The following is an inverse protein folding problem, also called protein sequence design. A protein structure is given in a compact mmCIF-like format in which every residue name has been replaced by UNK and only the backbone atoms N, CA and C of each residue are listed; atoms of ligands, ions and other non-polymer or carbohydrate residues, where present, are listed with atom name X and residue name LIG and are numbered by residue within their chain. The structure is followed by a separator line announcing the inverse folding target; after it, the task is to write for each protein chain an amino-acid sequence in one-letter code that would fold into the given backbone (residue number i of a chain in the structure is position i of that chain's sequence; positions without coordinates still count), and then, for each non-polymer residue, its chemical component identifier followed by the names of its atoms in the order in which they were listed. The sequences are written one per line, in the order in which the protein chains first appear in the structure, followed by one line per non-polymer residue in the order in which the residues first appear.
data_IF_956730946824
#
_entry.id   IF_956730946824
#
_cell.length_a   1.000
_cell.length_b   1.000
_cell.length_c   1.000
_cell.angle_alpha   90.00
_cell.angle_beta   90.00
_cell.angle_gamma   90.00
#
_symmetry.space_group_name_H-M   'P 1'
#
loop_
_entity.id
_entity.type
_entity.pdbx_description
1 polymer ?
#
# COMPACT_ATOMS: atom_id res chain seq x y z
N UNK A 1 24.53 -0.25 12.42
CA UNK A 1 24.97 0.79 12.51
C UNK A 1 26.07 1.63 13.66
N UNK A 2 24.97 1.52 14.89
CA UNK A 2 25.94 1.59 16.13
C UNK A 2 26.96 1.13 16.60
N UNK A 3 26.95 -0.34 16.59
CA UNK A 3 27.87 -1.29 16.70
C UNK A 3 29.19 -1.03 15.46
N UNK A 4 29.29 -0.72 14.46
CA UNK A 4 30.26 -0.64 13.37
C UNK A 4 30.77 0.35 13.64
N UNK A 5 29.77 1.74 14.15
CA UNK A 5 30.51 2.94 14.43
C UNK A 5 31.37 3.44 15.75
N UNK A 6 31.60 2.21 16.52
CA UNK A 6 31.62 2.88 18.12
C UNK A 6 30.86 3.61 18.77
N UNK A 7 29.69 3.89 18.29
CA UNK A 7 29.02 4.11 19.65
C UNK A 7 28.34 4.00 21.19
N UNK A 8 28.22 4.38 21.77
CA UNK A 8 27.63 3.56 22.84
C UNK A 8 26.24 3.29 22.61
N UNK A 9 25.89 2.06 22.78
CA UNK A 9 24.86 1.35 22.54
C UNK A 9 23.27 1.90 23.19
N UNK A 10 23.71 1.64 24.48
CA UNK A 10 22.73 2.35 25.65
C UNK A 10 21.72 3.61 25.39
N UNK A 11 23.14 4.76 25.20
CA UNK A 11 22.59 6.06 24.68
C UNK A 11 21.93 6.32 23.11
N UNK A 12 22.66 5.50 22.54
CA UNK A 12 21.92 5.32 20.76
C UNK A 12 20.25 4.69 20.95
N UNK A 13 20.59 3.47 21.91
CA UNK A 13 18.83 2.86 21.80
C UNK A 13 18.24 4.01 22.91
N UNK A 14 18.52 4.72 23.73
CA UNK A 14 17.75 4.99 24.93
C UNK A 14 17.18 6.65 24.02
N UNK A 15 18.16 7.18 23.84
CA UNK A 15 17.92 8.57 23.56
C UNK A 15 17.49 9.12 21.72
N UNK A 16 18.28 8.25 21.36
CA UNK A 16 18.42 8.24 19.89
C UNK A 16 17.00 8.00 19.08
N UNK A 17 17.45 6.54 19.43
CA UNK A 17 16.58 5.62 18.75
C UNK A 17 14.91 5.81 19.10
N UNK A 18 14.80 5.36 20.68
CA UNK A 18 13.57 5.29 21.19
C UNK A 18 12.93 6.93 21.15
N UNK A 19 13.47 8.02 21.42
CA UNK A 19 13.44 9.26 20.92
C UNK A 19 12.82 9.68 19.41
N UNK A 20 13.47 9.55 18.47
CA UNK A 20 12.75 9.39 16.69
C UNK A 20 11.53 8.14 16.75
N UNK A 21 11.58 7.18 17.42
CA UNK A 21 10.31 6.30 17.37
C UNK A 21 8.96 6.79 18.38
N UNK A 22 9.84 7.55 19.56
CA UNK A 22 7.87 7.88 20.00
C UNK A 22 7.18 8.90 19.27
N UNK A 23 8.29 10.11 18.94
CA UNK A 23 8.29 10.80 17.94
C UNK A 23 7.54 10.64 16.27
N UNK A 24 7.82 9.71 16.13
CA UNK A 24 6.81 8.88 14.93
C UNK A 24 5.83 8.56 15.36
N UNK A 25 5.50 7.61 16.73
CA UNK A 25 4.13 6.89 16.87
C UNK A 25 3.77 8.18 17.25
N UNK A 26 3.66 9.48 17.53
CA UNK A 26 2.86 10.72 18.27
C UNK A 26 2.19 10.90 16.72
N UNK A 27 3.10 11.65 16.05
CA UNK A 27 2.78 12.04 14.53
C UNK A 27 1.95 11.13 14.02
N UNK A 28 2.13 9.74 14.06
CA UNK A 28 1.36 9.02 13.12
C UNK A 28 -0.19 8.18 13.72
N UNK A 29 -0.07 8.10 15.28
CA UNK A 29 -1.27 7.82 16.19
C UNK A 29 -2.72 8.18 15.70
N UNK A 30 -3.01 9.58 15.63
CA UNK A 30 -4.01 9.78 15.03
C UNK A 30 -4.54 9.58 13.57
N UNK A 31 -3.51 9.45 12.30
CA UNK A 31 -3.72 9.21 11.09
C UNK A 31 -4.18 7.56 11.40
N UNK A 32 -3.37 6.93 12.23
CA UNK A 32 -3.79 5.14 12.16
C UNK A 32 -5.10 4.85 12.63
N UNK A 33 -5.29 5.85 14.16
CA UNK A 33 -6.84 5.51 14.80
C UNK A 33 -7.74 6.08 13.61
N UNK A 34 -7.82 6.95 12.65
CA UNK A 34 -8.84 7.19 12.51
C UNK A 34 -9.02 6.23 11.22
N UNK A 35 -7.90 6.10 10.34
CA UNK A 35 -7.47 4.91 9.47
C UNK A 35 -8.62 3.41 9.59
N UNK A 36 -8.14 3.00 11.05
CA UNK A 36 -8.55 1.95 11.59
C UNK A 36 -10.39 1.96 11.99
N UNK A 37 -10.63 3.15 12.28
CA UNK A 37 -12.27 3.51 12.95
C UNK A 37 -12.61 3.42 10.95
N UNK A 38 -12.97 4.18 10.36
CA UNK A 38 -12.96 4.35 9.10
C UNK A 38 -12.91 2.93 8.34
N UNK A 39 -12.22 2.30 8.41
CA UNK A 39 -12.06 0.38 8.06
C UNK A 39 -13.41 -0.44 8.87
N UNK A 40 -13.49 0.10 10.00
CA UNK A 40 -14.01 -1.02 10.48
C UNK A 40 -15.76 -0.32 10.60
N UNK A 41 -15.91 1.26 9.84
CA UNK A 41 -17.30 2.09 9.60
C UNK A 41 -17.77 1.10 8.61
N UNK A 42 -16.43 0.95 7.10
CA UNK A 42 -17.02 0.41 6.14
C UNK A 42 -17.42 -1.22 6.55
N UNK A 43 -16.93 -2.13 6.97
CA UNK A 43 -17.29 -3.29 7.34
C UNK A 43 -18.38 -3.60 7.89
N UNK A 44 -18.98 -2.64 9.03
CA UNK A 44 -19.98 -3.09 9.80
C UNK A 44 -21.30 -2.08 9.04
N UNK A 45 -21.08 -1.00 8.30
CA UNK A 45 -22.34 -0.25 7.28
C UNK A 45 -22.56 -1.90 5.91
N UNK A 46 -21.60 -2.73 5.85
CA UNK A 46 -21.74 -3.32 4.45
C UNK A 46 -21.21 -2.93 3.21
N UNK A 47 -20.28 -1.23 3.29
CA UNK A 47 -20.18 -0.60 2.17
C UNK A 47 -18.99 -1.24 1.66
N UNK A 48 -18.18 -2.11 1.97
CA UNK A 48 -16.93 -2.36 1.80
C UNK A 48 -17.48 -4.11 0.64
N UNK A 49 -18.64 -4.46 0.96
CA UNK A 49 -19.03 -5.54 0.12
C UNK A 49 -19.97 -4.82 -0.93
N UNK A 50 -20.59 -3.79 -0.68
CA UNK A 50 -21.23 -3.21 -1.84
C UNK A 50 -19.96 -2.94 -2.99
N UNK A 51 -18.85 -2.20 -2.41
CA UNK A 51 -18.08 -1.51 -3.14
C UNK A 51 -17.35 -3.03 -4.13
N UNK A 52 -17.18 -3.99 -3.34
CA UNK A 52 -16.50 -5.42 -4.05
C UNK A 52 -17.28 -5.83 -4.36
N UNK A 53 -18.40 -5.70 -4.92
CA UNK A 53 -19.27 -6.57 -5.44
C UNK A 53 -19.46 -5.94 -6.98
N UNK A 54 -19.78 -4.30 -6.28
CA UNK A 54 -20.15 -3.34 -7.80
C UNK A 54 -18.88 -3.46 -8.72
N UNK A 55 -17.76 -3.64 -8.21
CA UNK A 55 -16.17 -3.67 -8.85
C UNK A 55 -16.29 -5.43 -9.47
N UNK A 56 -16.34 -5.97 -8.92
CA UNK A 56 -16.70 -7.44 -9.59
C UNK A 56 -17.47 -7.96 -10.92
N UNK A 57 -18.63 -7.25 -10.38
CA UNK A 57 -20.02 -7.26 -11.35
C UNK A 57 -19.69 -6.34 -12.74
N UNK A 58 -18.50 -5.35 -12.36
CA UNK A 58 -18.19 -3.86 -13.78
C UNK A 58 -17.25 -5.09 -14.18
N UNK A 59 -15.83 -5.06 -14.20
CA UNK A 59 -15.16 -6.20 -14.23
C UNK A 59 -14.87 -7.70 -14.35
N UNK A 60 -15.24 -8.46 -13.54
CA UNK A 60 -15.00 -9.49 -13.56
C UNK A 60 -16.51 -10.19 -13.53
N UNK A 61 -17.84 -9.98 -14.08
CA UNK A 61 -18.87 -10.59 -14.85
C UNK A 61 -18.75 -11.52 -15.64
N UNK A 62 -17.81 -12.19 -16.28
CA UNK A 62 -17.70 -12.76 -17.08
C UNK A 62 -16.88 -13.95 -17.39
N UNK A 63 -15.90 -13.47 -15.70
CA UNK A 63 -14.74 -14.53 -15.19
C UNK A 63 -14.93 -15.55 -14.66
N UNK A 64 -14.34 -16.47 -14.54
CA UNK A 64 -13.84 -18.11 -13.62
C UNK A 64 -12.77 -18.04 -13.65
N UNK A 65 -12.76 -18.84 -12.65
CA UNK A 65 -11.27 -19.17 -11.69
C UNK A 65 -10.47 -18.63 -11.54
N UNK A 66 -9.39 -18.75 -12.67
CA UNK A 66 -7.77 -17.68 -12.36
C UNK A 66 -8.21 -16.24 -12.91
N UNK A 67 -9.26 -16.59 -14.15
CA UNK A 67 -9.33 -15.18 -14.46
C UNK A 67 -9.81 -13.80 -13.56
N UNK A 68 -10.92 -14.34 -12.63
CA UNK A 68 -11.95 -14.27 -11.78
C UNK A 68 -10.96 -13.69 -10.85
N UNK A 69 -9.48 -13.91 -10.02
CA UNK A 69 -8.49 -13.95 -9.48
C UNK A 69 -7.66 -12.52 -9.98
N UNK A 70 -7.19 -13.12 -11.04
CA UNK A 70 -6.09 -12.09 -11.95
C UNK A 70 -7.05 -10.38 -11.98
N UNK A 71 -8.58 -10.17 -12.13
CA UNK A 71 -9.36 -9.46 -11.86
C UNK A 71 -9.28 -8.56 -10.51
N UNK A 72 -9.69 -9.46 -9.64
CA UNK A 72 -9.72 -9.27 -8.11
C UNK A 72 -8.58 -8.32 -7.97
N UNK A 73 -7.50 -8.97 -8.20
CA UNK A 73 -5.80 -8.58 -7.91
C UNK A 73 -5.60 -7.09 -8.57
N UNK A 74 -5.95 -7.20 -9.31
CA UNK A 74 -5.99 -5.78 -10.53
C UNK A 74 -6.69 -5.14 -10.54
N UNK A 75 -8.02 -4.88 -9.74
CA UNK A 75 -8.69 -4.18 -9.12
C UNK A 75 -8.12 -3.49 -7.76
N UNK A 76 -7.93 -4.22 -6.68
CA UNK A 76 -7.31 -3.74 -5.83
C UNK A 76 -5.90 -3.20 -6.12
N UNK A 77 -5.16 -3.62 -6.62
CA UNK A 77 -3.81 -3.04 -7.01
C UNK A 77 -4.04 -1.66 -7.78
N UNK A 78 -5.21 -1.38 -8.71
CA UNK A 78 -5.62 -0.14 -9.46
C UNK A 78 -6.23 0.53 -8.37
N UNK A 79 -6.93 0.46 -7.67
CA UNK A 79 -7.33 1.23 -6.08
C UNK A 79 -6.52 1.47 -5.52
N UNK A 80 -5.83 0.51 -4.92
CA UNK A 80 -4.75 1.06 -4.17
C UNK A 80 -3.29 1.90 -4.56
N UNK A 81 -3.51 1.74 -6.20
CA UNK A 81 -2.65 2.80 -7.17
C UNK A 81 -3.10 4.33 -6.67
N UNK A 82 -4.09 4.03 -7.13
CA UNK A 82 -4.72 5.62 -7.45
C UNK A 82 -4.96 6.52 -5.90
N UNK A 83 -5.25 5.81 -4.90
CA UNK A 83 -5.22 6.12 -3.71
C UNK A 83 -3.86 6.75 -3.01
N UNK A 84 -3.15 5.32 -3.44
CA UNK A 84 -1.52 6.40 -2.56
C UNK A 84 -0.61 7.29 -3.71
N UNK A 85 -1.31 7.15 -5.25
CA UNK A 85 -0.36 8.10 -5.71
C UNK A 85 -1.19 9.74 -5.73
N UNK A 86 -2.48 9.60 -5.03
CA UNK A 86 -3.37 11.22 -5.26
C UNK A 86 -2.85 11.26 -3.32
N UNK A 87 -1.82 10.91 -2.47
CA UNK A 87 -1.15 11.53 -1.86
C UNK A 87 -1.59 11.11 -0.32
N UNK A 88 -2.49 9.86 -0.38
CA UNK A 88 -2.81 9.41 1.08
C UNK A 88 -1.55 8.31 1.37
N UNK A 89 -1.30 8.50 2.47
CA UNK A 89 -0.04 7.94 2.96
C UNK A 89 -0.32 6.06 2.90
N UNK A 90 0.64 5.26 2.43
CA UNK A 90 0.70 4.45 2.61
C UNK A 90 0.37 3.50 3.45
N UNK A 91 0.09 3.48 4.69
CA UNK A 91 -0.61 2.50 5.74
C UNK A 91 -1.85 3.24 5.74
N UNK A 92 -2.21 4.70 5.49
CA UNK A 92 -4.06 4.74 5.57
C UNK A 92 -4.46 4.21 4.43
N UNK A 93 -3.68 3.68 3.15
CA UNK A 93 -4.52 3.03 2.23
C UNK A 93 -4.42 1.35 2.77
N UNK A 94 -3.27 1.23 3.51
CA UNK A 94 -3.70 -0.46 3.90
C UNK A 94 -5.04 -0.48 4.82
N UNK A 95 -5.14 0.25 5.38
CA UNK A 95 -5.86 0.05 6.39
C UNK A 95 -7.57 0.28 5.81
N UNK A 96 -7.37 1.26 4.90
CA UNK A 96 -9.16 1.79 4.61
C UNK A 96 -9.08 0.65 3.57
N UNK A 97 -8.04 0.02 2.52
CA UNK A 97 -8.52 -0.62 1.41
C UNK A 97 -8.75 -2.30 2.54
N UNK A 98 -8.13 -2.29 3.41
CA UNK A 98 -8.00 -3.96 3.84
C UNK A 98 -9.42 -4.34 4.23
N UNK A 99 -10.60 -3.69 4.38
CA UNK A 99 -11.91 -4.49 4.48
C UNK A 99 -12.62 -4.85 3.34
N UNK A 100 -12.52 -3.61 1.84
CA UNK A 100 -12.70 -4.19 0.26
C UNK A 100 -12.10 -5.16 0.18
N UNK A 101 -10.65 -5.42 -0.03
CA UNK A 101 -9.81 -6.69 -0.57
C UNK A 101 -9.98 -7.80 0.61
N UNK A 102 -10.52 -7.91 1.91
CA UNK A 102 -10.79 -8.76 2.50
C UNK A 102 -12.46 -9.67 1.78
N UNK A 103 -13.36 -8.57 1.33
CA UNK A 103 -14.36 -9.20 0.52
C UNK A 103 -13.95 -9.31 -0.52
N UNK A 104 -13.27 -8.90 -1.43
CA UNK A 104 -12.69 -9.11 -3.12
C UNK A 104 -11.99 -10.25 -3.11
N UNK A 105 -11.22 -10.41 -1.88
CA UNK A 105 -10.39 -12.03 -1.59
C UNK A 105 -11.67 -13.21 -1.49
N UNK A 106 -12.57 -13.04 -0.68
CA UNK A 106 -13.29 -13.72 -0.33
C UNK A 106 -14.54 -13.83 -1.92
N UNK A 107 -15.30 -13.06 -2.41
CA UNK A 107 -15.87 -13.65 -3.70
C UNK A 107 -15.26 -14.08 -4.72
N UNK A 108 -13.94 -13.62 -5.05
CA UNK A 108 -12.78 -14.33 -5.89
C UNK A 108 -12.57 -15.80 -5.28
N UNK A 109 -12.49 -16.16 -4.27
CA UNK A 109 -12.16 -17.62 -3.80
C UNK A 109 -10.49 -17.51 -3.69
N UNK A 110 -9.65 -16.54 -3.05
CA UNK A 110 -8.14 -16.37 -3.33
C UNK A 110 -8.34 -16.54 -1.90
N UNK A 111 -6.60 -17.66 -1.66
CA UNK A 111 -6.44 -17.61 -0.15
C UNK A 111 -5.89 -16.36 0.06
N UNK A 112 -6.46 -16.61 1.69
CA UNK A 112 -6.07 -15.70 2.58
C UNK A 112 -4.39 -15.36 2.78
N UNK A 113 -3.40 -16.16 2.27
CA UNK A 113 -2.09 -15.93 2.53
C UNK A 113 -1.71 -14.76 1.27
N UNK A 114 -2.17 -14.62 -0.09
CA UNK A 114 -2.26 -13.91 -0.57
C UNK A 114 -2.81 -12.61 -0.83
N UNK A 115 -3.36 -12.02 0.47
CA UNK A 115 -4.57 -11.08 0.71
C UNK A 115 -3.26 -9.85 1.23
N UNK A 116 -2.43 -9.70 1.74
CA UNK A 116 -1.06 -8.62 2.07
C UNK A 116 -0.80 -8.47 0.92
N UNK A 117 -0.08 -9.44 0.22
CA UNK A 117 0.53 -9.35 -1.11
C UNK A 117 -0.71 -8.26 -1.96
N UNK A 118 -1.45 -8.87 -2.17
CA UNK A 118 -2.89 -7.71 -2.89
C UNK A 118 -2.66 -6.78 -2.65
N UNK A 119 -2.73 -6.40 -1.12
CA UNK A 119 -3.22 -5.13 -0.49
C UNK A 119 -2.13 -4.14 -1.35
N UNK A 120 -0.86 -4.31 -0.75
CA UNK A 120 0.67 -3.99 -1.25
C UNK A 120 0.87 -4.01 -2.62
N UNK A 121 0.47 -4.43 -3.48
CA UNK A 121 0.92 -4.32 -5.13
C UNK A 121 0.03 -3.12 -5.28
N UNK A 122 -1.00 -2.38 -5.39
CA UNK A 122 -0.97 -0.69 -5.69
C UNK A 122 0.26 -0.25 -4.56
N UNK A 123 0.18 0.05 -3.52
CA UNK A 123 1.26 0.82 -2.71
C UNK A 123 2.45 0.26 -3.18
N UNK A 124 3.18 -0.61 -3.27
CA UNK A 124 4.51 -0.62 -4.05
C UNK A 124 4.77 -0.04 -5.45
N UNK A 125 3.76 -0.69 -6.15
CA UNK A 125 3.71 0.35 -7.49
C UNK A 125 3.50 1.65 -7.65
N UNK A 126 2.83 2.64 -6.53
CA UNK A 126 3.14 4.27 -6.29
C UNK A 126 4.52 4.39 -5.78
N UNK A 127 5.09 3.71 -4.81
CA UNK A 127 5.86 4.17 -4.69
C UNK A 127 6.99 4.39 -5.00
N UNK A 128 7.40 3.28 -6.21
CA UNK A 128 8.41 3.01 -7.46
C UNK A 128 7.91 4.16 -8.43
N UNK A 129 6.88 5.04 -8.57
CA UNK A 129 6.15 5.31 -9.73
C UNK A 129 6.96 7.12 -9.87
N UNK A 130 7.22 7.79 -10.60
CA UNK A 130 7.83 9.12 -10.55
C UNK A 130 6.51 9.70 -10.29
N UNK A 131 7.32 10.64 -9.50
CA UNK A 131 6.02 11.63 -9.00
C UNK A 131 4.81 11.65 -8.19
N UNK A 132 5.02 10.19 -7.41
CA UNK A 132 4.43 9.79 -6.42
C UNK A 132 4.70 10.74 -5.22
N UNK A 133 3.63 11.34 -4.14
CA UNK A 133 4.22 12.01 -3.23
C UNK A 133 4.07 11.69 -1.35
N UNK A 134 5.01 10.01 -2.01
CA UNK A 134 5.02 9.03 -0.80
C UNK A 134 6.61 9.35 -0.66
N UNK A 135 6.99 9.07 0.86
CA UNK A 135 8.08 8.93 1.79
C UNK A 135 9.06 8.41 1.10
N UNK A 136 9.30 7.42 0.34
CA UNK A 136 10.51 6.55 -0.17
C UNK A 136 10.80 7.41 -1.49
N UNK A 137 9.93 8.61 -1.94
CA UNK A 137 10.30 9.38 -3.01
C UNK A 137 10.85 10.68 -2.43
N UNK A 138 10.28 11.10 -1.62
CA UNK A 138 10.00 12.46 -1.20
C UNK A 138 11.69 12.99 -0.21
N UNK A 139 11.85 11.88 0.65
CA UNK A 139 13.43 11.86 1.15
C UNK A 139 14.36 11.84 0.36
N UNK A 140 14.16 10.94 -0.77
CA UNK A 140 15.96 11.05 -1.13
C UNK A 140 16.01 12.14 -2.06
N UNK A 141 14.75 12.81 -3.05
CA UNK A 141 15.20 14.00 -3.41
C UNK A 141 14.96 15.04 -2.89
N UNK A 142 14.21 15.58 -1.43
CA UNK A 142 15.41 16.48 -0.17
C UNK A 142 16.90 16.23 0.02
N UNK A 143 17.10 15.18 0.22
CA UNK A 143 18.69 15.17 0.37
C UNK A 143 19.48 15.36 -1.27
N UNK A 144 18.79 14.73 -2.22
CA UNK A 144 19.97 14.89 -3.08
C UNK A 144 19.61 16.26 -3.90
N UNK A 145 18.73 16.85 -3.46
CA UNK A 145 17.91 17.79 -4.76
C UNK A 145 17.82 17.43 -6.04
N UNK A 146 16.78 16.22 -6.14
CA UNK A 146 16.45 16.27 -7.06
C UNK A 146 15.41 16.25 -7.66
N UNK A 147 14.69 16.11 -8.99
CA UNK A 147 13.30 16.59 -9.00
C UNK A 147 12.51 15.44 -9.03
N UNK A 148 11.38 15.53 -8.76
CA UNK A 148 10.45 14.45 -8.58
C UNK A 148 10.25 13.20 -9.71
N UNK A 149 10.67 14.06 -10.72
CA UNK A 149 10.61 13.38 -12.20
C UNK A 149 11.83 12.92 -12.52
N UNK A 150 13.04 12.78 -12.04
CA UNK A 150 14.07 12.66 -12.12
C UNK A 150 14.98 10.91 -13.03
N UNK A 151 14.00 10.47 -12.30
CA UNK A 151 13.85 8.70 -12.54
C UNK A 151 12.90 8.35 -13.50
N UNK A 152 11.82 8.94 -14.15
CA UNK A 152 10.38 9.10 -15.16
C UNK A 152 10.89 7.54 -15.84
N UNK A 153 12.13 7.40 -16.67
CA UNK A 153 11.59 6.03 -17.72
C UNK A 153 12.17 4.43 -16.79
N UNK A 154 13.12 4.69 -15.63
CA UNK A 154 13.06 3.59 -14.95
C UNK A 154 11.77 3.59 -14.23
N UNK A 155 11.57 4.21 -13.17
CA UNK A 155 10.49 4.67 -12.72
C UNK A 155 8.96 3.99 -13.47
N UNK A 156 8.56 3.95 -14.41
CA UNK A 156 7.69 3.54 -14.89
C UNK A 156 8.05 2.29 -15.05
N UNK A 157 9.38 1.39 -15.90
CA UNK A 157 9.37 0.42 -16.09
C UNK A 157 9.51 -0.05 -14.98
N UNK A 158 9.50 0.39 -13.74
CA UNK A 158 9.34 -0.49 -12.59
C UNK A 158 8.19 -0.44 -11.74
N UNK A 159 7.29 0.30 -12.44
CA UNK A 159 6.18 0.71 -11.47
C UNK A 159 5.14 -0.82 -12.25
N UNK A 160 5.52 -0.94 -14.02
CA UNK A 160 4.70 -1.86 -14.70
C UNK A 160 5.54 -3.13 -14.26
N UNK A 161 6.23 -3.36 -13.70
CA UNK A 161 7.26 -4.71 -13.60
C UNK A 161 6.59 -5.34 -12.07
N UNK A 162 6.70 -4.10 -11.29
CA UNK A 162 5.83 -4.29 -9.87
C UNK A 162 4.51 -4.71 -9.72
N UNK A 163 3.43 -4.19 -10.74
CA UNK A 163 2.26 -4.23 -11.13
C UNK A 163 1.51 -5.54 -11.52
N UNK A 164 2.00 -5.73 -13.00
CA UNK A 164 1.83 -6.79 -13.36
C UNK A 164 2.63 -7.98 -13.08
N UNK A 165 4.06 -8.23 -12.16
CA UNK A 165 4.06 -9.47 -11.62
C UNK A 165 3.39 -9.39 -9.97
N UNK A 166 3.11 -8.29 -9.37
CA UNK A 166 2.29 -8.67 -8.30
C UNK A 166 1.07 -9.24 -8.48
N UNK A 167 0.07 -8.98 -9.86
CA UNK A 167 -0.85 -9.40 -10.42
C UNK A 167 -0.81 -10.89 -10.77
N UNK A 168 0.34 -11.38 -11.18
CA UNK A 168 0.06 -12.13 -12.04
C UNK A 168 0.82 -13.94 -10.78
N UNK A 169 1.34 -13.07 -9.96
CA UNK A 169 1.89 -13.83 -9.17
C UNK A 169 1.02 -14.74 -7.84
N UNK A 170 -0.13 -13.13 -7.20
CA UNK A 170 -1.46 -13.38 -6.39
C UNK A 170 -2.85 -13.94 -7.18
N UNK A 171 -2.20 -14.42 -8.62
CA UNK A 171 -3.52 -14.83 -9.03
C UNK A 171 -2.83 -16.15 -9.49
#
# INVERSE_FOLDING_TARGET
VAICNQLPLLTSFTQVFMGAFSGIVMDLFLIFLSAILMGRLYMDSGAALSIAKFLMNLFGRNATGRRKQTIASAICGLTGFALAYGGIDTFCVLFTLFPVVLTLCKEADIPRKYMLGILNIGVATAAVSPGAPLVPNYIPMEILGTSSYAGLIPGIVAALIVFFGGVIYCS
#
